data_IF_180407209933
#
_entry.id   IF_180407209933
#
_cell.length_a   1.000
_cell.length_b   1.000
_cell.length_c   1.000
_cell.angle_alpha   90.00
_cell.angle_beta   90.00
_cell.angle_gamma   90.00
#
_symmetry.space_group_name_H-M   'P 1'
#
loop_
_entity.id
_entity.type
_entity.pdbx_description
1 polymer ?
#
# COMPACT_ATOMS: atom_id res chain seq x y z
N UNK A 1 11.44 -5.99 19.15
CA UNK A 1 9.94 -7.07 19.49
C UNK A 1 9.69 -6.82 17.88
N UNK A 2 9.83 -7.48 16.78
CA UNK A 2 9.43 -7.05 15.77
C UNK A 2 8.26 -7.01 15.13
N UNK A 3 7.93 -7.03 14.11
CA UNK A 3 6.52 -7.00 13.48
C UNK A 3 6.12 -8.42 13.50
N UNK A 4 5.25 -9.38 13.57
CA UNK A 4 4.93 -10.34 13.51
C UNK A 4 4.66 -10.46 11.93
N UNK A 5 5.30 -11.62 11.09
CA UNK A 5 4.93 -11.90 10.05
C UNK A 5 3.94 -11.66 9.12
N UNK A 6 2.89 -11.71 10.75
CA UNK A 6 1.42 -11.86 10.41
C UNK A 6 0.39 -10.26 9.70
N UNK A 7 1.31 -9.57 10.08
CA UNK A 7 0.90 -7.65 10.34
C UNK A 7 2.39 -7.16 9.11
N UNK A 8 2.96 -7.85 8.21
CA UNK A 8 3.51 -7.47 7.13
C UNK A 8 2.80 -7.71 6.12
N UNK A 9 2.20 -7.01 5.36
CA UNK A 9 1.32 -7.03 4.32
C UNK A 9 2.39 -7.69 2.98
N UNK A 10 2.21 -9.24 2.68
CA UNK A 10 3.14 -9.34 1.98
C UNK A 10 3.07 -8.63 0.22
N UNK A 11 4.27 -8.75 -1.05
CA UNK A 11 3.31 -8.35 -1.53
C UNK A 11 2.24 -9.02 -2.36
N UNK A 12 1.11 -8.35 -2.48
CA UNK A 12 -0.15 -8.84 -3.45
C UNK A 12 -0.46 -8.43 -4.60
N UNK A 13 -1.08 -9.48 -5.30
CA UNK A 13 -1.46 -9.27 -6.86
C UNK A 13 -2.95 -9.74 -6.64
N UNK A 14 -3.35 -9.07 -7.61
CA UNK A 14 -4.84 -8.84 -7.50
C UNK A 14 -5.25 -8.75 -9.05
N UNK A 15 -6.47 -10.02 -9.83
CA UNK A 15 -6.88 -9.55 -10.87
C UNK A 15 -8.68 -9.61 -10.79
N UNK A 16 -9.18 -8.39 -11.48
CA UNK A 16 -10.30 -8.17 -11.73
C UNK A 16 -10.74 -9.44 -12.60
N UNK A 17 -12.04 -10.12 -13.31
CA UNK A 17 -11.97 -11.49 -13.67
C UNK A 17 -12.39 -10.07 -15.21
N UNK A 18 -11.86 -10.64 -16.11
CA UNK A 18 -12.21 -10.84 -17.82
C UNK A 18 -13.94 -10.24 -17.71
N UNK A 19 -14.54 -9.95 -18.72
CA UNK A 19 -15.20 -9.92 -19.02
C UNK A 19 -15.95 -9.87 -20.66
N UNK A 20 -16.12 -10.46 -21.25
CA UNK A 20 -16.76 -10.46 -22.38
C UNK A 20 -15.38 -10.30 -23.51
N UNK A 21 -15.50 -8.83 -24.39
CA UNK A 21 -14.27 -8.69 -24.83
C UNK A 21 -13.74 -7.36 -23.83
N UNK A 22 -13.82 -6.98 -22.50
CA UNK A 22 -13.44 -5.82 -21.84
C UNK A 22 -12.22 -6.61 -20.76
N UNK A 23 -11.04 -6.54 -20.72
CA UNK A 23 -9.89 -6.64 -20.07
C UNK A 23 -10.23 -6.17 -18.48
N UNK A 24 -9.62 -7.19 -17.45
CA UNK A 24 -10.30 -6.67 -16.38
C UNK A 24 -9.06 -6.22 -15.84
N UNK A 25 -8.74 -5.24 -14.74
CA UNK A 25 -8.00 -4.76 -14.35
C UNK A 25 -6.87 -5.31 -13.39
N UNK A 26 -5.65 -5.43 -13.31
CA UNK A 26 -5.40 -5.84 -12.26
C UNK A 26 -4.44 -4.84 -11.55
N UNK A 27 -3.98 -5.30 -10.30
CA UNK A 27 -3.32 -4.71 -9.44
C UNK A 27 -1.95 -5.62 -8.55
N UNK A 28 -1.17 -4.99 -8.56
CA UNK A 28 0.10 -5.05 -7.62
C UNK A 28 0.21 -4.09 -6.55
N UNK A 29 -0.03 -4.64 -5.38
CA UNK A 29 0.59 -3.63 -4.45
C UNK A 29 1.80 -4.31 -3.30
N UNK A 30 2.71 -3.68 -2.73
CA UNK A 30 3.72 -3.71 -1.88
C UNK A 30 3.45 -2.92 -0.94
N UNK A 31 3.62 -3.39 0.58
CA UNK A 31 4.06 -2.10 1.66
C UNK A 31 5.58 -2.97 2.48
N UNK A 32 5.96 -1.75 2.89
CA UNK A 32 7.18 -1.95 3.38
C UNK A 32 6.71 -1.19 5.01
N UNK A 33 6.56 -1.90 5.83
CA UNK A 33 6.12 -0.75 6.94
C UNK A 33 7.22 -1.76 8.16
N UNK A 34 7.44 -0.58 9.20
CA UNK A 34 8.57 -0.71 10.64
C UNK A 34 7.74 -0.67 11.31
N UNK A 35 7.78 -1.31 12.62
CA UNK A 35 7.56 -0.93 14.13
C UNK A 35 8.01 -1.28 15.30
N UNK A 36 8.69 0.10 15.59
CA UNK A 36 9.85 0.60 16.56
C UNK A 36 8.98 0.86 18.39
N UNK A 37 9.19 -0.29 18.70
CA UNK A 37 8.63 0.23 20.25
C UNK A 37 8.95 0.32 21.20
N UNK A 38 9.46 1.31 22.15
CA UNK A 38 9.72 1.45 23.38
C UNK A 38 8.81 2.26 24.19
N UNK A 39 8.86 1.35 25.63
CA UNK A 39 8.46 2.35 26.69
C UNK A 39 6.73 3.08 26.79
N UNK A 40 6.44 1.94 26.30
CA UNK A 40 4.70 2.60 25.62
C UNK A 40 4.57 3.24 24.36
N UNK A 41 5.92 3.72 23.84
CA UNK A 41 5.33 4.29 22.29
C UNK A 41 5.80 3.43 21.54
N UNK A 42 5.14 3.92 20.29
CA UNK A 42 5.55 3.29 19.05
C UNK A 42 5.45 4.17 18.11
N UNK A 43 6.19 3.63 17.00
CA UNK A 43 6.82 4.45 15.74
C UNK A 43 6.49 3.81 14.65
N UNK A 44 5.53 3.80 13.72
CA UNK A 44 5.84 3.07 12.73
C UNK A 44 5.89 3.94 11.25
N UNK A 45 6.79 3.55 11.02
CA UNK A 45 7.52 4.28 9.30
C UNK A 45 6.37 2.75 8.27
N UNK A 46 5.65 3.84 7.25
CA UNK A 46 5.33 2.90 5.95
C UNK A 46 5.02 3.60 4.57
N UNK A 47 5.67 2.52 3.87
CA UNK A 47 5.53 3.23 2.62
C UNK A 47 5.07 1.75 1.77
N UNK A 48 3.68 1.99 0.86
CA UNK A 48 2.83 1.49 -0.27
C UNK A 48 3.48 2.13 -1.48
N UNK A 49 3.56 1.04 -2.44
CA UNK A 49 3.90 1.46 -3.70
C UNK A 49 2.56 0.22 -3.84
N UNK A 50 1.61 0.90 -5.25
CA UNK A 50 0.79 0.04 -6.24
C UNK A 50 0.92 0.89 -7.37
N UNK A 51 0.54 -0.70 -8.36
CA UNK A 51 0.42 -0.23 -9.92
C UNK A 51 -0.77 -1.50 -10.51
N UNK A 52 -1.52 -0.56 -11.28
CA UNK A 52 -2.08 -1.46 -12.65
C UNK A 52 -1.82 -1.26 -13.78
N UNK A 53 -2.54 -1.87 -14.52
CA UNK A 53 -2.67 -2.01 -15.83
C UNK A 53 -2.59 -0.58 -16.68
N UNK A 54 -4.63 -0.16 -16.07
CA UNK A 54 -5.02 0.83 -16.25
C UNK A 54 -4.63 1.91 -14.98
N UNK A 55 -5.15 3.43 -15.91
CA UNK A 55 -4.59 4.25 -14.99
C UNK A 55 -5.89 4.41 -14.13
N UNK A 56 -5.90 4.08 -13.21
CA UNK A 56 -6.82 3.95 -11.76
C UNK A 56 -6.50 5.04 -11.11
N UNK A 57 -5.03 5.64 -11.06
CA UNK A 57 -4.72 6.64 -9.89
C UNK A 57 -4.50 7.95 -10.36
N UNK A 58 -4.60 8.79 -9.45
CA UNK A 58 -4.50 10.28 -9.89
C UNK A 58 -2.75 10.91 -10.00
N UNK A 59 -2.29 11.59 -10.48
CA UNK A 59 -1.13 12.34 -10.32
C UNK A 59 -1.57 13.18 -9.20
N UNK A 60 -0.52 14.11 -9.12
CA UNK A 60 -0.68 15.30 -7.50
C UNK A 60 -1.61 16.54 -7.87
N UNK A 61 -1.68 16.31 -9.25
CA UNK A 61 -2.80 17.50 -9.77
C UNK A 61 -4.43 17.07 -9.33
N UNK A 62 -4.68 15.65 -8.85
CA UNK A 62 -5.63 15.52 -8.73
C UNK A 62 -6.96 15.25 -10.24
N UNK A 63 -6.44 15.25 -11.46
CA UNK A 63 -7.60 15.07 -12.37
C UNK A 63 -6.35 14.20 -13.56
N UNK A 64 -5.07 14.42 -13.69
CA UNK A 64 -4.43 13.35 -14.36
C UNK A 64 -4.90 12.37 -14.07
N UNK A 65 -4.72 11.26 -14.95
CA UNK A 65 -4.96 9.93 -14.68
C UNK A 65 -3.22 9.30 -14.38
N UNK A 66 -3.03 8.14 -13.87
CA UNK A 66 -1.92 7.28 -13.88
C UNK A 66 -1.95 6.24 -13.97
N UNK A 67 -0.84 5.01 -14.09
CA UNK A 67 -1.05 3.70 -13.27
C UNK A 67 -0.17 3.05 -12.25
N UNK A 68 0.25 4.44 -11.82
CA UNK A 68 1.35 3.57 -10.24
C UNK A 68 1.00 4.70 -9.39
N UNK A 69 0.58 4.57 -7.99
CA UNK A 69 0.91 5.28 -6.59
C UNK A 69 2.02 5.33 -5.70
N UNK A 70 2.06 5.84 -4.91
CA UNK A 70 3.04 5.56 -3.99
C UNK A 70 2.76 6.42 -2.82
N UNK A 71 2.79 6.03 -1.18
CA UNK A 71 1.73 6.49 -0.46
C UNK A 71 3.37 6.13 0.89
N UNK A 72 3.44 7.36 1.47
CA UNK A 72 4.20 7.25 2.90
C UNK A 72 3.34 7.41 4.01
N UNK A 73 3.55 6.98 5.24
CA UNK A 73 3.01 7.10 6.46
C UNK A 73 3.81 7.20 7.59
N UNK A 74 3.09 7.95 8.36
CA UNK A 74 3.94 7.91 9.76
C UNK A 74 3.33 7.70 10.58
N UNK A 75 3.17 6.82 12.00
CA UNK A 75 2.38 6.85 12.66
C UNK A 75 3.06 6.84 14.25
N UNK A 76 2.65 7.61 15.12
CA UNK A 76 3.72 7.90 16.49
C UNK A 76 2.40 7.18 17.31
N UNK A 77 2.09 6.52 18.19
CA UNK A 77 1.65 5.95 19.29
C UNK A 77 1.95 5.68 20.83
N UNK A 78 1.29 6.67 21.11
CA UNK A 78 1.23 6.55 22.96
C UNK A 78 0.57 5.73 23.99
N UNK A 79 1.00 4.37 24.64
CA UNK A 79 0.26 3.65 25.54
C UNK A 79 0.28 3.75 26.86
N UNK A 80 -0.57 4.29 27.46
CA UNK A 80 -0.52 4.06 28.93
C UNK A 80 -1.02 2.81 29.77
#
# INVERSE_FOLDING_TARGET
MDIPSRWQRPPEYFKVKDVEDVNGEDYTSFTLSGNFKHNGFAFIPEIIFDNSNSQVFLKHDLVTPKKNAAQFSLALVYSF
#
